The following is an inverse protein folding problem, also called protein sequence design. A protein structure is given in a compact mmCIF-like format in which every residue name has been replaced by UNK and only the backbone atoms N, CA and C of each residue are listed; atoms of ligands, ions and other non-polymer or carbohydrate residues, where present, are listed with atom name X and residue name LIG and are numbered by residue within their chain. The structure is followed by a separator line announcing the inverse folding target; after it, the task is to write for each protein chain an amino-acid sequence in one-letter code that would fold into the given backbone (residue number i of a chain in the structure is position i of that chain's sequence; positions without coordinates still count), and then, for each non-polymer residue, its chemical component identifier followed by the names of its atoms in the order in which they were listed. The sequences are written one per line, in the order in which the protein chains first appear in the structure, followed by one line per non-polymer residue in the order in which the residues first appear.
data_IF_721986772681
#
_entry.id   IF_721986772681
#
_cell.length_a   1.000
_cell.length_b   1.000
_cell.length_c   1.000
_cell.angle_alpha   90.00
_cell.angle_beta   90.00
_cell.angle_gamma   90.00
#
_symmetry.space_group_name_H-M   'P 1'
#
loop_
_entity.id
_entity.type
_entity.pdbx_description
1 polymer ?
#
# COMPACT_ATOMS: atom_id res chain seq x y z
N UNK A 1 -0.40 16.13 -9.00
CA UNK A 1 -0.10 14.73 -8.69
C UNK A 1 -0.91 13.96 -9.49
N UNK A 2 -2.10 14.21 -10.56
CA UNK A 2 -2.63 13.54 -11.36
C UNK A 2 -2.39 13.77 -12.89
N UNK A 3 -1.89 15.27 -12.96
CA UNK A 3 -1.78 15.73 -14.41
C UNK A 3 -0.77 14.83 -15.37
N UNK A 4 0.02 14.51 -14.86
CA UNK A 4 0.96 13.23 -15.70
C UNK A 4 0.38 11.83 -16.05
N UNK A 5 -0.68 11.36 -15.51
CA UNK A 5 -1.27 10.27 -16.22
C UNK A 5 -2.21 10.29 -16.67
N UNK A 6 -2.10 9.65 -17.69
CA UNK A 6 -3.39 9.12 -18.60
C UNK A 6 -4.38 8.33 -17.52
N UNK A 7 -5.61 8.18 -17.71
CA UNK A 7 -6.35 7.45 -17.50
C UNK A 7 -6.34 7.25 -16.22
N UNK A 8 -6.58 8.07 -14.99
CA UNK A 8 -6.13 7.38 -13.76
C UNK A 8 -7.85 6.92 -12.90
N UNK A 9 -7.68 5.66 -12.44
CA UNK A 9 -8.97 5.25 -11.98
C UNK A 9 -8.81 4.41 -10.71
N UNK A 10 -9.31 4.79 -9.11
CA UNK A 10 -9.56 4.16 -8.28
C UNK A 10 -11.23 3.44 -8.26
N UNK A 11 -10.70 1.50 -8.53
CA UNK A 11 -11.64 1.21 -8.06
C UNK A 11 -11.91 0.61 -6.56
N UNK A 12 -13.06 1.07 -5.93
CA UNK A 12 -12.73 0.36 -4.52
C UNK A 12 -13.50 -0.94 -4.49
N UNK A 13 -12.94 -1.72 -3.70
CA UNK A 13 -12.71 -3.49 -3.78
C UNK A 13 -13.68 -3.64 -2.48
N UNK A 14 -12.93 -3.32 -1.32
CA UNK A 14 -13.77 -3.76 -0.12
C UNK A 14 -13.97 -2.78 0.60
N UNK A 15 -14.93 -2.53 1.51
CA UNK A 15 -14.89 -1.36 2.83
C UNK A 15 -15.44 -2.19 3.94
N UNK A 16 -14.95 -1.87 4.89
CA UNK A 16 -15.05 -1.70 6.22
C UNK A 16 -15.58 -0.82 7.33
N UNK A 17 -16.57 -0.87 7.90
CA UNK A 17 -17.16 0.26 8.54
C UNK A 17 -17.70 -0.45 9.78
N UNK A 18 -17.09 1.02 11.34
CA UNK A 18 -17.19 1.21 12.49
C UNK A 18 -17.68 2.53 13.04
N UNK A 19 -18.82 2.48 13.17
CA UNK A 19 -19.20 3.73 14.29
C UNK A 19 -19.02 5.07 12.99
N UNK A 20 -17.69 5.60 13.68
CA UNK A 20 -17.61 6.93 12.94
C UNK A 20 -16.35 6.70 12.00
N UNK A 21 -15.55 5.72 11.94
CA UNK A 21 -13.89 4.75 11.02
C UNK A 21 -14.31 3.94 9.74
N UNK A 22 -13.75 4.32 8.74
CA UNK A 22 -13.91 3.03 7.64
C UNK A 22 -12.47 2.54 6.86
N UNK A 23 -12.33 1.70 7.12
CA UNK A 23 -11.27 1.38 6.30
C UNK A 23 -11.58 0.74 4.75
N UNK A 24 -11.47 0.86 3.60
CA UNK A 24 -11.78 0.92 2.26
C UNK A 24 -10.16 0.17 1.68
N UNK A 25 -10.60 -0.72 0.81
CA UNK A 25 -9.08 -1.65 -0.22
C UNK A 25 -9.57 -0.67 -1.52
N UNK A 26 -8.87 -0.70 -2.68
CA UNK A 26 -8.63 -0.22 -3.68
C UNK A 26 -7.30 -0.45 -4.38
N UNK A 27 -8.03 -0.73 -5.66
CA UNK A 27 -7.04 -0.96 -6.81
C UNK A 27 -6.66 0.62 -7.62
N UNK A 28 -5.72 1.01 -7.50
CA UNK A 28 -5.47 2.34 -8.50
C UNK A 28 -4.38 2.43 -10.21
N UNK A 29 -5.12 2.68 -10.53
CA UNK A 29 -4.90 1.51 -12.32
C UNK A 29 -4.73 3.27 -12.83
N UNK A 30 -4.18 3.10 -13.70
CA UNK A 30 -3.74 4.50 -14.63
C UNK A 30 -2.41 4.00 -16.01
N UNK A 31 -2.42 4.84 -16.62
CA UNK A 31 -1.55 4.94 -17.90
C UNK A 31 -0.33 5.87 -17.76
N UNK A 32 0.97 5.48 -18.16
CA UNK A 32 2.11 6.37 -18.26
C UNK A 32 2.89 5.79 -19.07
N UNK A 33 3.03 6.94 -20.31
CA UNK A 33 4.32 6.61 -21.57
C UNK A 33 3.68 5.24 -22.37
N UNK A 34 2.25 4.68 -22.61
CA UNK A 34 1.59 3.61 -23.34
C UNK A 34 2.08 2.68 -22.49
N UNK A 35 2.48 2.52 -21.35
CA UNK A 35 2.40 1.33 -20.10
C UNK A 35 1.03 1.52 -19.59
N UNK A 36 0.71 0.56 -18.57
CA UNK A 36 -0.24 0.26 -17.60
C UNK A 36 0.55 -0.19 -16.47
N UNK A 37 -0.27 0.75 -15.13
CA UNK A 37 0.32 0.51 -14.10
C UNK A 37 -1.11 0.34 -13.39
N UNK A 38 -1.18 -0.67 -11.76
CA UNK A 38 -1.75 -0.84 -11.00
C UNK A 38 -1.34 -0.63 -9.73
N UNK A 39 -1.80 -0.03 -8.60
CA UNK A 39 -1.15 -0.02 -7.37
C UNK A 39 -2.45 -0.57 -6.26
N UNK A 40 -2.04 -1.16 -5.57
CA UNK A 40 -2.40 -1.56 -4.58
C UNK A 40 -2.50 -0.98 -2.90
N UNK A 41 -3.49 -0.50 -2.15
CA UNK A 41 -3.88 0.28 -1.25
C UNK A 41 -5.09 -0.44 -0.41
N UNK A 42 -4.69 0.50 0.48
CA UNK A 42 -6.27 0.91 1.41
C UNK A 42 -5.87 2.38 2.42
N UNK A 43 -7.25 2.91 2.39
CA UNK A 43 -7.54 4.09 2.92
C UNK A 43 -8.42 3.83 4.71
N UNK A 44 -7.75 4.66 5.69
CA UNK A 44 -8.38 4.28 6.44
C UNK A 44 -9.10 6.29 6.75
N UNK A 45 -10.25 5.86 6.88
CA UNK A 45 -11.05 7.19 7.59
C UNK A 45 -11.73 7.16 8.75
N UNK A 46 -11.53 8.41 9.32
CA UNK A 46 -12.35 8.66 10.09
C UNK A 46 -13.54 10.27 10.15
N UNK A 47 -14.68 10.34 10.74
CA UNK A 47 -15.21 11.28 10.42
C UNK A 47 -15.47 11.67 11.64
N UNK A 48 -15.97 12.92 11.54
CA UNK A 48 -16.10 13.29 12.44
C UNK A 48 -18.22 13.81 12.91
N UNK A 49 -18.44 14.02 14.08
CA UNK A 49 -20.31 14.42 14.24
C UNK A 49 -20.85 15.18 13.24
N UNK A 50 -20.40 15.81 12.04
CA UNK A 50 -21.01 16.46 10.93
C UNK A 50 -20.84 15.65 10.14
N UNK A 51 -20.27 14.61 10.09
CA UNK A 51 -20.05 13.27 8.45
C UNK A 51 -19.07 13.64 7.59
N UNK A 52 -18.34 14.42 7.85
CA UNK A 52 -17.10 14.90 7.20
C UNK A 52 -16.17 14.02 7.52
N UNK A 53 -15.03 13.78 6.56
CA UNK A 53 -14.05 13.12 7.07
C UNK A 53 -13.11 13.82 8.17
N UNK A 54 -12.46 13.45 9.37
CA UNK A 54 -11.67 14.70 9.68
C UNK A 54 -9.91 13.79 10.01
N UNK A 55 -9.67 12.72 9.19
CA UNK A 55 -9.13 11.80 9.34
C UNK A 55 -8.78 11.16 7.94
N UNK A 56 -7.99 11.28 7.02
CA UNK A 56 -7.50 10.31 5.89
C UNK A 56 -6.05 9.82 6.36
N UNK A 57 -6.06 8.41 5.89
CA UNK A 57 -4.42 7.95 6.03
C UNK A 57 -4.34 6.71 5.16
N UNK A 58 -3.62 6.52 4.00
CA UNK A 58 -3.52 5.79 2.69
C UNK A 58 -1.86 4.78 3.16
N UNK A 59 -2.75 3.55 3.20
CA UNK A 59 -1.51 2.95 3.10
C UNK A 59 -1.35 2.43 1.51
N UNK A 60 -0.69 2.19 1.18
CA UNK A 60 -0.09 1.41 -0.05
C UNK A 60 1.41 0.67 -0.41
N UNK A 61 0.98 -0.51 -0.99
CA UNK A 61 2.38 -1.05 -1.49
C UNK A 61 2.92 -0.88 -2.46
N UNK A 62 3.66 0.21 -2.14
CA UNK A 62 4.66 0.65 -3.30
C UNK A 62 5.82 -0.23 -3.47
N UNK A 63 5.92 -1.33 -2.63
CA UNK A 63 7.11 -2.38 -2.73
C UNK A 63 7.29 -2.56 -3.99
N UNK A 64 6.46 -3.09 -4.86
CA UNK A 64 6.96 -3.42 -6.58
C UNK A 64 7.54 -2.63 -7.10
N UNK A 65 7.54 -1.02 -6.75
CA UNK A 65 7.99 0.06 -7.85
C UNK A 65 9.75 -0.07 -7.15
N UNK A 66 9.29 0.13 -5.93
CA UNK A 66 10.78 0.53 -5.08
C UNK A 66 11.67 -0.50 -5.30
N UNK A 67 11.22 -2.36 -5.21
CA UNK A 67 12.36 -3.26 -5.19
C UNK A 67 12.91 -2.77 -6.34
N UNK A 68 11.92 -3.04 -7.85
CA UNK A 68 12.23 -3.28 -9.02
C UNK A 68 13.25 -1.72 -9.57
N UNK A 69 13.43 -0.47 -8.84
CA UNK A 69 14.21 0.40 -8.97
C UNK A 69 15.23 -0.17 -8.19
N UNK A 70 15.36 -0.89 -7.17
CA UNK A 70 16.70 -1.26 -6.64
C UNK A 70 17.55 -1.99 -7.01
N UNK A 71 18.19 -1.96 -8.29
CA UNK A 71 18.80 -2.91 -8.77
C UNK A 71 20.13 -2.90 -7.89
N UNK A 72 20.26 -2.45 -6.80
CA UNK A 72 21.82 -2.54 -6.26
C UNK A 72 21.37 -3.27 -4.91
N UNK A 73 20.35 -3.65 -3.99
CA UNK A 73 19.84 -3.92 -3.08
C UNK A 73 20.13 -5.40 -2.61
N UNK A 74 20.00 -6.12 -3.65
CA UNK A 74 19.72 -7.99 -3.71
C UNK A 74 20.85 -8.12 -2.92
N UNK A 75 21.68 -7.45 -2.75
CA UNK A 75 23.27 -7.74 -1.57
C UNK A 75 23.02 -6.95 -0.58
N UNK A 76 22.99 -5.88 0.18
CA UNK A 76 22.54 -6.03 1.66
C UNK A 76 21.02 -6.52 2.11
N UNK A 77 19.80 -6.80 1.23
CA UNK A 77 18.82 -7.31 1.48
C UNK A 77 19.27 -9.05 1.81
N UNK A 78 19.88 -9.54 0.96
CA UNK A 78 20.39 -10.87 1.41
C UNK A 78 21.16 -10.83 2.66
N UNK A 79 21.51 -10.25 2.86
CA UNK A 79 23.00 -9.79 4.14
C UNK A 79 21.94 -9.65 5.38
N UNK A 80 21.33 -9.04 5.39
CA UNK A 80 20.24 -8.57 6.41
C UNK A 80 19.20 -9.89 6.77
N UNK A 81 18.97 -10.65 5.80
CA UNK A 81 18.06 -11.94 5.66
C UNK A 81 18.65 -13.11 6.63
N UNK A 82 20.26 -12.86 5.94
CA UNK A 82 20.91 -13.83 6.90
C UNK A 82 21.05 -13.56 8.44
N UNK A 83 20.97 -12.25 8.75
CA UNK A 83 21.35 -11.24 9.79
C UNK A 83 19.99 -11.32 11.03
N UNK A 84 18.85 -11.15 10.30
CA UNK A 84 17.88 -11.21 10.65
C UNK A 84 17.10 -12.43 10.87
N UNK A 85 17.48 -13.92 10.17
CA UNK A 85 16.75 -15.48 10.15
C UNK A 85 17.79 -15.09 11.84
N UNK A 86 16.81 -15.06 12.70
CA UNK A 86 16.51 -15.63 14.24
C UNK A 86 16.82 -17.19 13.84
N UNK A 87 17.41 -17.71 15.54
CA UNK A 87 17.09 -19.18 15.15
C UNK A 87 16.05 -19.16 16.06
N UNK A 88 15.24 -20.19 15.30
CA UNK A 88 13.77 -21.11 15.33
C UNK A 88 13.88 -21.29 17.07
N UNK A 89 13.98 -20.88 18.12
CA UNK A 89 14.06 -21.37 19.48
C UNK A 89 12.12 -21.87 19.70
N UNK A 90 12.53 -23.00 19.37
CA UNK A 90 10.49 -23.36 19.60
C UNK A 90 10.23 -22.88 20.67
N UNK A 91 8.56 -22.31 20.20
CA UNK A 91 7.49 -22.26 21.86
C UNK A 91 7.69 -23.57 22.33
N UNK A 92 7.76 -22.93 23.48
CA UNK A 92 7.27 -24.65 24.17
C UNK A 92 5.39 -24.90 24.29
N UNK A 93 5.25 -25.67 24.07
CA UNK A 93 3.56 -26.01 23.83
C UNK A 93 2.74 -25.65 25.52
#
# INVERSE_FOLDING_TARGET
MFAVLEEPVFSVREQLLDGQQAFITWDFSFRRAGKVYQLHGGSHLRFAADGKVCLHRDYWDSAEELLHKLPLIGAPLRLLRRLLSVHDQGWPA
#
